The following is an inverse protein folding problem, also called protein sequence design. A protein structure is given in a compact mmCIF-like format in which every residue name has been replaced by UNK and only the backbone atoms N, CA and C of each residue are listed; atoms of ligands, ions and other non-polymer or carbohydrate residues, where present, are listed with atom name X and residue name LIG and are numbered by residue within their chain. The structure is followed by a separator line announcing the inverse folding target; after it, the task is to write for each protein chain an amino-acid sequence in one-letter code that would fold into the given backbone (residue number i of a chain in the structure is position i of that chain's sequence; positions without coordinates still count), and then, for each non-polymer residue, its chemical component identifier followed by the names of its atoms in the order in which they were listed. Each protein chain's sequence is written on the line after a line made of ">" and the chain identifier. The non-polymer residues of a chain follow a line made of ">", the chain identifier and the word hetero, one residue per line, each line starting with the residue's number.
data_IF_552513181438
#
_entry.id   IF_552513181438
#
_cell.length_a   1.000
_cell.length_b   1.000
_cell.length_c   1.000
_cell.angle_alpha   90.00
_cell.angle_beta   90.00
_cell.angle_gamma   90.00
#
_symmetry.space_group_name_H-M   'P 1'
#
loop_
_entity.id
_entity.type
_entity.pdbx_description
1 polymer ?
#
# COMPACT_ATOMS: atom_id res chain seq x y z
N UNK A 1 14.91 8.80 17.21
CA UNK A 1 13.28 8.71 17.53
C UNK A 1 12.73 8.33 15.45
N UNK A 2 13.41 9.03 14.81
CA UNK A 2 12.80 8.55 13.23
C UNK A 2 12.36 7.40 12.98
N UNK A 3 13.45 6.31 13.60
CA UNK A 3 13.12 4.91 13.22
C UNK A 3 12.22 4.35 13.96
N UNK A 4 11.09 4.71 15.01
CA UNK A 4 10.29 4.08 15.54
C UNK A 4 8.58 5.12 14.16
N UNK A 5 9.01 6.40 14.11
CA UNK A 5 8.07 6.96 13.58
C UNK A 5 7.83 5.70 12.05
N UNK A 6 8.80 5.56 11.52
CA UNK A 6 8.83 4.34 10.07
C UNK A 6 8.16 3.72 10.47
N UNK A 7 8.74 2.43 11.74
CA UNK A 7 8.31 0.98 11.92
C UNK A 7 6.60 1.54 12.10
N UNK A 8 5.95 2.70 12.66
CA UNK A 8 4.35 2.93 13.12
C UNK A 8 4.05 2.83 11.37
N UNK A 9 4.57 3.57 10.95
CA UNK A 9 4.25 4.33 9.46
C UNK A 9 3.99 3.15 8.60
N UNK A 10 5.18 2.19 8.65
CA UNK A 10 5.25 1.18 7.97
C UNK A 10 4.01 0.10 8.73
N UNK A 11 3.78 0.09 9.68
CA UNK A 11 2.65 -1.03 10.45
C UNK A 11 1.18 -0.65 10.11
N UNK A 12 1.00 0.83 10.48
CA UNK A 12 -0.16 1.28 9.69
C UNK A 12 -0.52 0.99 8.15
N UNK A 13 0.65 0.97 7.27
CA UNK A 13 0.02 0.35 5.68
C UNK A 13 0.29 -0.87 5.67
N UNK A 14 0.42 -1.59 6.38
CA UNK A 14 0.58 -3.32 6.66
C UNK A 14 -1.03 -3.31 7.03
N UNK A 15 -1.34 -2.67 7.64
CA UNK A 15 -3.04 -3.13 8.47
C UNK A 15 -3.82 -2.17 7.42
N UNK A 16 -3.82 -1.49 7.03
CA UNK A 16 -3.97 -0.87 6.21
C UNK A 16 -4.50 -2.31 4.81
N UNK A 17 -3.79 -2.46 4.04
CA UNK A 17 -3.29 -3.34 2.97
C UNK A 17 -3.87 -4.41 3.48
N UNK A 18 -3.30 -4.95 4.80
CA UNK A 18 -3.97 -6.49 5.27
C UNK A 18 -5.47 -6.23 5.58
N UNK A 19 -6.31 -5.13 5.99
CA UNK A 19 -7.40 -5.33 6.02
C UNK A 19 -8.85 -4.67 5.17
N UNK A 20 -7.80 -3.89 4.03
CA UNK A 20 -8.55 -3.66 2.74
C UNK A 20 -8.72 -4.83 2.31
N UNK A 21 -7.43 -5.32 1.42
CA UNK A 21 -7.06 -6.61 1.58
C UNK A 21 -8.04 -8.28 1.75
N UNK A 22 -7.88 -8.09 2.93
CA UNK A 22 -8.60 -9.17 3.20
C UNK A 22 -10.06 -9.33 3.35
N UNK A 23 -10.70 -8.05 3.37
CA UNK A 23 -11.61 -7.86 3.63
C UNK A 23 -12.39 -7.67 1.98
N UNK A 24 -11.47 -7.14 1.11
CA UNK A 24 -12.02 -7.74 -0.01
C UNK A 24 -11.94 -9.33 -0.86
N UNK A 25 -11.05 -9.54 -0.17
CA UNK A 25 -10.88 -11.23 -0.42
C UNK A 25 -11.99 -11.91 -0.46
N UNK A 26 -12.54 -11.80 1.66
CA UNK A 26 -13.55 -12.00 1.51
C UNK A 26 -14.72 -12.26 0.95
N UNK A 27 -15.53 -10.75 1.23
CA UNK A 27 -16.59 -10.10 0.57
C UNK A 27 -17.10 -9.38 -0.92
N UNK A 28 -15.80 -10.10 -1.39
CA UNK A 28 -15.26 -9.88 -2.94
C UNK A 28 -15.60 -8.26 -3.43
N UNK A 29 -16.34 -8.09 -5.00
CA UNK A 29 -16.94 -6.77 -5.15
C UNK A 29 -17.97 -6.33 -4.21
N UNK A 30 -19.00 -6.71 -3.50
CA UNK A 30 -20.08 -6.58 -2.69
C UNK A 30 -19.27 -5.69 -1.34
N UNK A 31 -17.72 -5.37 -1.44
CA UNK A 31 -17.64 -4.72 -0.06
C UNK A 31 -17.53 -3.29 -0.71
N UNK A 32 -17.94 -3.34 -2.17
CA UNK A 32 -17.70 -2.01 -2.53
C UNK A 32 -19.06 -1.53 -2.99
N UNK A 33 -20.66 -2.25 -2.39
CA UNK A 33 -21.61 -2.33 -2.99
C UNK A 33 -21.92 -2.31 -4.19
N UNK A 34 -20.94 -3.37 -5.13
CA UNK A 34 -20.76 -3.53 -5.83
C UNK A 34 -21.46 -4.16 -7.11
N UNK A 35 -22.25 -4.47 -8.29
CA UNK A 35 -22.80 -5.24 -8.67
C UNK A 35 -21.75 -6.12 -10.08
N UNK A 36 -21.13 -7.06 -9.84
CA UNK A 36 -20.21 -7.50 -10.50
C UNK A 36 -20.71 -8.99 -11.22
N UNK A 37 -20.11 -9.36 -12.40
CA UNK A 37 -20.59 -10.78 -12.98
C UNK A 37 -19.20 -11.64 -12.37
N UNK A 38 -19.04 -12.76 -12.41
CA UNK A 38 -18.48 -13.37 -12.12
C UNK A 38 -17.52 -13.67 -11.90
N UNK A 39 -16.81 -12.83 -13.37
CA UNK A 39 -15.71 -13.26 -13.90
C UNK A 39 -14.90 -11.37 -12.70
N UNK A 40 -15.77 -10.57 -12.58
CA UNK A 40 -15.14 -9.59 -11.85
C UNK A 40 -14.78 -9.41 -10.53
N UNK A 41 -15.81 -10.26 -10.58
CA UNK A 41 -15.86 -10.69 -8.76
C UNK A 41 -14.56 -11.86 -8.61
N UNK A 42 -14.53 -12.50 -9.26
CA UNK A 42 -13.04 -13.35 -9.25
C UNK A 42 -11.68 -12.68 -9.53
N UNK A 43 -11.75 -11.43 -10.32
CA UNK A 43 -10.45 -10.54 -10.71
C UNK A 43 -10.50 -9.94 -9.32
N UNK A 44 -11.72 -9.17 -8.58
CA UNK A 44 -11.44 -8.29 -7.68
C UNK A 44 -10.47 -9.32 -6.53
N UNK A 45 -11.19 -10.49 -5.89
CA UNK A 45 -10.77 -11.42 -4.91
C UNK A 45 -9.07 -11.46 -4.91
N UNK A 46 -8.89 -11.76 -6.69
CA UNK A 46 -7.16 -11.87 -6.90
C UNK A 46 -6.65 -10.76 -6.68
N UNK A 47 -7.02 -9.30 -7.12
CA UNK A 47 -6.67 -8.13 -6.02
C UNK A 47 -6.31 -7.85 -5.09
N UNK A 48 -7.43 -8.26 -4.10
CA UNK A 48 -7.76 -8.30 -2.94
C UNK A 48 -6.31 -9.09 -2.56
N UNK A 49 -6.20 -10.20 -3.28
CA UNK A 49 -5.29 -11.40 -2.36
C UNK A 49 -4.16 -10.66 -2.79
N UNK A 50 -3.37 -10.15 -3.25
CA UNK A 50 -2.23 -9.44 -4.40
C UNK A 50 -1.82 -8.30 -2.84
N UNK A 51 -2.93 -7.80 -2.62
CA UNK A 51 -2.79 -6.38 -1.69
C UNK A 51 -2.60 -6.97 -0.30
N UNK A 52 -3.28 -8.01 0.02
CA UNK A 52 -3.23 -9.02 1.34
C UNK A 52 -1.45 -9.12 1.20
N UNK A 53 -1.32 -10.29 0.25
CA UNK A 53 0.37 -10.31 0.43
C UNK A 53 1.37 -9.32 0.14
N UNK A 54 0.86 -8.32 -0.12
CA UNK A 54 1.70 -6.86 0.02
C UNK A 54 1.83 -6.62 1.17
N UNK A 55 0.87 -6.70 1.91
CA UNK A 55 0.38 -5.90 3.45
C UNK A 55 1.51 -7.34 4.52
N UNK A 56 1.29 -8.19 4.09
CA UNK A 56 2.52 -9.55 4.55
C UNK A 56 3.16 -9.52 4.17
N UNK A 57 4.27 -9.14 3.30
CA UNK A 57 5.79 -8.62 2.90
C UNK A 57 5.69 -7.33 3.74
N UNK A 58 4.79 -6.60 4.14
CA UNK A 58 5.30 -5.08 4.93
C UNK A 58 5.09 -5.76 6.33
N UNK A 59 4.71 -6.34 6.89
CA UNK A 59 4.54 -6.59 8.42
C UNK A 59 5.57 -7.34 8.45
N UNK A 60 6.51 -8.65 8.11
CA UNK A 60 7.83 -8.91 8.03
C UNK A 60 8.68 -7.82 7.90
N UNK A 61 8.75 -7.23 7.07
CA UNK A 61 9.69 -6.10 6.82
C UNK A 61 9.70 -5.13 7.95
N UNK A 62 8.77 -5.03 8.52
CA UNK A 62 9.13 -4.16 10.04
C UNK A 62 10.08 -4.33 10.90
N UNK A 63 10.68 -5.31 11.20
CA UNK A 63 11.66 -5.69 12.30
C UNK A 63 13.27 -5.14 11.73
N UNK A 64 13.18 -4.96 10.00
CA UNK A 64 14.46 -4.81 9.46
C UNK A 64 14.28 -4.08 8.55
N UNK A 65 13.56 -2.97 8.87
CA UNK A 65 13.31 -1.36 7.98
C UNK A 65 14.22 -1.18 7.28
N UNK A 66 15.69 -1.35 8.21
CA UNK A 66 16.80 -0.76 7.73
C UNK A 66 17.46 -1.45 6.54
N UNK A 67 17.09 -2.64 6.14
CA UNK A 67 17.74 -3.91 6.06
C UNK A 67 17.86 -4.03 4.34
N UNK A 68 16.80 -3.63 4.28
CA UNK A 68 15.46 -4.12 3.29
C UNK A 68 14.87 -2.88 2.08
N UNK A 69 15.59 -1.90 1.70
CA UNK A 69 15.73 -0.66 0.90
C UNK A 69 15.02 -0.85 -0.55
N UNK A 70 15.60 -1.71 -1.08
CA UNK A 70 15.25 -2.16 -2.22
C UNK A 70 13.94 -3.17 -2.64
N UNK A 71 13.82 -4.07 -1.26
CA UNK A 71 12.01 -4.12 -1.37
C UNK A 71 11.15 -3.42 -0.96
N UNK A 72 11.48 -2.55 -0.06
CA UNK A 72 10.23 -1.09 0.01
C UNK A 72 10.51 -0.31 -1.11
N UNK A 73 11.45 -0.24 -2.15
CA UNK A 73 11.01 0.50 -3.10
C UNK A 73 10.63 -0.32 -4.31
N UNK A 74 10.29 -1.61 -4.83
CA UNK A 74 9.75 -1.91 -5.72
C UNK A 74 8.30 -2.28 -4.94
N UNK A 75 7.91 -2.38 -3.83
CA UNK A 75 6.13 -2.37 -2.99
C UNK A 75 6.02 -0.90 -3.59
N UNK A 76 7.23 0.26 -3.20
CA UNK A 76 6.49 1.34 -3.40
C UNK A 76 6.12 1.63 -5.03
N UNK A 77 7.16 1.43 -5.82
CA UNK A 77 6.94 1.35 -6.96
C UNK A 77 5.62 0.37 -7.48
N UNK A 78 5.31 -0.68 -7.08
CA UNK A 78 4.28 -1.55 -7.33
C UNK A 78 2.42 -0.82 -6.83
N UNK A 79 3.19 0.17 -5.70
CA UNK A 79 1.95 1.10 -5.02
C UNK A 79 1.70 1.78 -5.86
N UNK A 80 2.42 2.95 -5.93
CA UNK A 80 2.47 4.02 -7.22
C UNK A 80 2.08 3.86 -8.00
N UNK A 81 1.98 2.36 -9.03
CA UNK A 81 1.53 1.97 -10.33
C UNK A 81 0.18 1.97 -10.07
N UNK A 82 -0.45 1.17 -9.11
CA UNK A 82 -1.41 1.25 -8.54
C UNK A 82 -2.49 2.66 -8.41
N UNK A 83 -1.69 3.22 -7.73
CA UNK A 83 -2.21 4.62 -7.51
C UNK A 83 -2.64 5.58 -9.04
N UNK A 84 -1.57 5.29 -9.81
CA UNK A 84 -1.66 5.97 -11.10
C UNK A 84 -3.13 5.27 -11.81
N UNK A 85 -2.82 3.99 -12.00
CA UNK A 85 -4.09 3.57 -12.51
C UNK A 85 -5.59 3.65 -12.15
N UNK A 86 -5.70 3.81 -10.58
CA UNK A 86 -6.77 4.40 -9.75
C UNK A 86 -7.07 6.04 -10.59
N UNK A 87 -5.95 6.88 -10.15
CA UNK A 87 -5.93 8.35 -10.93
C UNK A 87 -6.49 8.15 -12.15
N UNK A 88 -6.36 7.43 -13.31
CA UNK A 88 -6.47 7.02 -14.46
C UNK A 88 -7.80 6.44 -14.55
N UNK A 89 -8.66 5.39 -13.53
CA UNK A 89 -10.22 4.99 -13.12
C UNK A 89 -10.86 6.80 -13.14
N UNK A 90 -10.75 7.44 -12.33
CA UNK A 90 -10.92 8.70 -11.75
C UNK A 90 -11.42 9.77 -13.14
N UNK A 91 -10.03 9.98 -13.93
CA UNK A 91 -10.43 10.84 -14.89
C UNK A 91 -11.39 10.28 -15.71
N UNK A 92 -11.36 8.81 -16.08
CA UNK A 92 -11.91 8.24 -17.18
C UNK A 92 -14.01 8.23 -16.47
N UNK A 93 -14.13 7.84 -15.06
CA UNK A 93 -15.48 7.54 -14.53
C UNK A 93 -16.01 8.39 -14.08
N UNK A 94 -14.79 9.26 -13.38
CA UNK A 94 -15.16 10.75 -12.33
C UNK A 94 -14.91 9.95 -10.96
N UNK A 95 -14.93 10.62 -10.10
CA UNK A 95 -14.55 10.27 -8.52
C UNK A 95 -15.82 9.16 -7.47
N UNK A 96 -15.25 8.37 -7.33
CA UNK A 96 -16.51 7.01 -7.38
C UNK A 96 -16.76 7.18 -5.64
N UNK A 97 -15.97 7.44 -4.73
CA UNK A 97 -16.21 7.93 -3.91
C UNK A 97 -14.90 8.43 -2.46
N UNK A 98 -14.97 9.28 -1.59
CA UNK A 98 -14.04 9.53 -0.74
C UNK A 98 -13.25 8.87 -0.45
N UNK A 99 -13.71 7.75 -0.36
CA UNK A 99 -12.66 6.19 -0.42
C UNK A 99 -11.66 6.01 -1.34
N UNK A 100 -12.05 6.34 -2.63
CA UNK A 100 -11.08 6.31 -3.72
C UNK A 100 -10.10 7.49 -3.41
N UNK A 101 -10.50 8.67 -3.29
CA UNK A 101 -9.84 9.84 -3.52
C UNK A 101 -8.87 9.91 -1.86
N UNK A 102 -9.17 9.13 -0.89
CA UNK A 102 -8.43 8.77 0.14
C UNK A 102 -7.25 7.35 -0.33
N UNK A 103 -7.62 7.10 -1.02
CA UNK A 103 -7.19 5.70 -2.00
C UNK A 103 -5.71 6.03 -2.77
N UNK A 104 -5.86 6.73 -3.65
CA UNK A 104 -5.16 7.76 -4.39
C UNK A 104 -3.90 8.76 -3.82
N UNK A 105 -4.29 9.24 -2.31
CA UNK A 105 -3.85 10.47 -1.60
C UNK A 105 -2.68 9.26 -1.05
N UNK A 106 -3.10 7.71 -0.38
CA UNK A 106 -2.32 7.30 -0.01
C UNK A 106 -1.28 6.14 -0.76
N UNK A 107 -1.90 6.08 -1.82
CA UNK A 107 -0.52 5.49 -3.21
C UNK A 107 0.31 6.18 -3.55
N UNK A 108 -0.47 7.73 -3.97
CA UNK A 108 0.59 8.49 -4.59
C UNK A 108 1.38 9.89 -3.68
N UNK A 109 1.00 10.02 -2.50
CA UNK A 109 1.87 10.87 -1.76
C UNK A 109 2.04 10.28 -0.88
N UNK A 110 1.59 9.43 0.36
CA UNK A 110 2.12 8.71 1.61
C UNK A 110 2.60 7.68 0.89
N UNK A 111 2.74 6.39 0.26
CA UNK A 111 3.66 5.27 0.21
C UNK A 111 5.29 6.43 -0.64
N UNK A 112 4.90 7.32 -1.31
CA UNK A 112 6.49 7.50 -1.83
C UNK A 112 7.71 8.41 -0.88
N UNK A 113 6.15 9.11 0.04
CA UNK A 113 7.11 10.02 1.22
C UNK A 113 7.35 9.08 2.07
N UNK A 114 6.68 7.70 2.98
CA UNK A 114 7.68 7.21 4.04
C UNK A 114 8.85 6.31 2.50
N UNK A 115 8.58 6.17 1.27
CA UNK A 115 10.25 5.78 1.04
C UNK A 115 11.37 6.66 1.10
N UNK A 116 10.58 7.87 0.74
CA UNK A 116 12.17 8.69 1.12
C UNK A 116 12.48 9.14 2.62
N UNK A 117 11.15 9.14 3.63
CA UNK A 117 11.86 9.04 5.05
C UNK A 117 12.50 7.28 5.17
N UNK A 118 12.28 6.49 5.02
CA UNK A 118 12.85 5.37 4.78
C UNK A 118 14.27 5.86 4.65
N UNK A 119 14.53 6.12 3.27
CA UNK A 119 15.67 6.68 2.08
C UNK A 119 16.91 7.76 3.35
N UNK A 120 16.28 8.66 3.78
CA UNK A 120 17.16 9.42 5.05
C UNK A 120 17.45 9.07 6.32
N UNK A 121 16.40 8.26 6.69
CA UNK A 121 16.68 7.44 8.08
C UNK A 121 17.74 6.44 7.52
N UNK A 122 17.85 5.66 6.89
CA UNK A 122 18.77 5.04 6.29
C UNK A 122 20.21 5.46 5.45
N UNK A 123 20.28 6.61 5.84
CA UNK A 123 21.27 7.58 5.10
C UNK A 123 21.78 8.11 6.78
N UNK A 124 20.77 8.89 7.46
CA UNK A 124 21.71 8.68 9.25
C UNK A 124 22.10 7.76 10.23
N UNK A 125 21.41 6.76 9.50
CA UNK A 125 22.17 5.20 10.24
C UNK A 125 23.15 4.91 9.84
N UNK A 126 23.46 5.30 8.75
CA UNK A 126 25.23 4.63 8.05
C UNK A 126 26.03 5.48 8.14
N UNK A 127 25.59 7.31 9.19
CA UNK A 127 26.71 7.91 8.59
C UNK A 127 27.22 7.78 9.98
N UNK A 128 26.58 7.11 11.48
CA UNK A 128 27.00 6.68 12.91
C UNK A 128 26.89 5.36 12.93
N UNK A 129 28.25 4.84 12.30
CA UNK A 129 28.45 3.42 12.87
C UNK A 129 28.91 3.73 14.38
N UNK A 130 28.02 2.93 15.00
CA UNK A 130 28.53 3.16 16.63
C UNK A 130 29.49 2.04 16.57
#
# INVERSE_FOLDING_TARGET
>A
MERFFLQVATAFSALVLLGLGLCGMILGVQFLHGVGTITVDNYFRLLSGIMTGMGLVLLCSIPHVERYRERFGILTFMIVLGGLAELYSVTLHGIPSVGALFGIFMTLIYAPLLWLLQRHVAKHAALHPH
#
